data_IF_676928618449
#
_entry.id   IF_676928618449
#
_cell.length_a   1.000
_cell.length_b   1.000
_cell.length_c   1.000
_cell.angle_alpha   90.00
_cell.angle_beta   90.00
_cell.angle_gamma   90.00
#
_symmetry.space_group_name_H-M   'P 1'
#
loop_
_entity.id
_entity.type
_entity.pdbx_description
1 polymer ?
#
# COMPACT_ATOMS: atom_id res chain seq x y z
N UNK A 1 2.54 -6.54 14.93
CA UNK A 1 3.78 -6.87 13.44
C UNK A 1 4.96 -6.20 14.54
N UNK A 2 5.83 -7.04 15.14
CA UNK A 2 6.86 -6.60 15.43
C UNK A 2 7.93 -6.41 14.52
N UNK A 3 8.14 -6.44 13.54
CA UNK A 3 9.47 -6.68 12.43
C UNK A 3 8.55 -4.80 12.12
N UNK A 4 7.11 -4.31 12.00
CA UNK A 4 7.35 -3.23 11.62
C UNK A 4 7.25 -2.27 12.76
N UNK A 5 7.22 -2.95 13.80
CA UNK A 5 7.92 -1.59 15.16
C UNK A 5 8.64 -1.17 14.74
N UNK A 6 10.26 -2.31 14.43
CA UNK A 6 11.37 -1.76 14.48
C UNK A 6 11.35 -1.17 12.97
N UNK A 7 10.84 -0.96 12.21
CA UNK A 7 11.10 -0.22 11.00
C UNK A 7 10.31 1.36 11.07
N UNK A 8 9.53 1.14 12.26
CA UNK A 8 9.29 2.84 13.05
C UNK A 8 10.39 3.52 12.87
N UNK A 9 11.51 2.60 14.19
CA UNK A 9 12.61 3.13 14.80
C UNK A 9 13.72 3.63 13.72
N UNK A 10 13.74 2.98 12.35
CA UNK A 10 14.03 3.14 11.37
C UNK A 10 13.61 4.12 10.62
N UNK A 11 12.80 4.77 10.83
CA UNK A 11 12.24 6.13 10.38
C UNK A 11 11.34 5.80 9.32
N UNK A 12 10.39 4.82 9.32
CA UNK A 12 8.82 4.26 9.23
C UNK A 12 7.68 4.91 9.46
N UNK A 13 7.09 5.47 8.51
CA UNK A 13 5.71 6.64 9.59
C UNK A 13 4.06 5.26 8.68
N UNK A 14 3.53 5.54 10.06
CA UNK A 14 2.64 5.05 9.86
C UNK A 14 1.04 5.83 9.81
N UNK A 15 0.11 5.34 8.87
CA UNK A 15 -0.81 6.31 9.36
C UNK A 15 -2.34 5.75 9.17
N UNK A 16 -3.46 6.45 9.91
CA UNK A 16 -4.64 5.71 9.09
C UNK A 16 -4.82 6.30 7.50
N UNK A 17 -5.41 5.20 7.00
CA UNK A 17 -5.69 5.55 5.36
C UNK A 17 -7.20 5.38 5.02
N UNK A 18 -7.97 6.01 4.87
CA UNK A 18 -9.71 6.21 5.17
C UNK A 18 -9.65 6.02 3.38
N UNK A 19 -10.15 4.21 3.13
CA UNK A 19 -10.82 4.01 1.90
C UNK A 19 -12.06 4.80 1.03
N UNK A 20 -11.96 5.09 0.41
CA UNK A 20 -13.64 5.57 -0.09
C UNK A 20 -15.04 4.47 -0.61
N UNK A 21 -15.85 4.56 -0.51
CA UNK A 21 -16.31 3.86 -0.63
C UNK A 21 -17.56 3.79 -1.80
N UNK A 22 -17.32 2.63 -2.56
CA UNK A 22 -17.29 1.29 -2.25
C UNK A 22 -15.91 0.65 -1.72
N UNK A 23 -15.86 0.28 -0.65
CA UNK A 23 -14.40 -0.55 -0.29
C UNK A 23 -14.15 -1.84 -0.96
N UNK A 24 -14.01 -1.74 -2.40
CA UNK A 24 -13.39 -2.70 -2.93
C UNK A 24 -12.21 -2.45 -3.68
N UNK A 25 -11.50 -4.11 -3.43
CA UNK A 25 -10.08 -3.73 -3.91
C UNK A 25 -9.24 -3.12 -4.95
N UNK A 26 -8.15 -2.40 -4.35
CA UNK A 26 -7.34 -2.09 -5.58
C UNK A 26 -8.17 -1.00 -6.63
N UNK A 27 -9.13 -0.53 -6.55
CA UNK A 27 -9.81 0.27 -7.25
C UNK A 27 -9.07 1.60 -7.44
N UNK A 28 -8.44 2.38 -6.77
CA UNK A 28 -7.63 3.45 -6.78
C UNK A 28 -6.38 3.78 -7.10
N UNK A 29 -5.46 2.38 -6.81
CA UNK A 29 -4.01 1.84 -7.98
C UNK A 29 -4.44 2.07 -9.22
N UNK A 30 -5.56 1.09 -9.52
CA UNK A 30 -5.41 1.02 -10.90
C UNK A 30 -5.58 2.27 -12.29
N UNK A 31 -5.76 3.46 -11.70
CA UNK A 31 -5.54 4.33 -12.55
C UNK A 31 -3.70 4.53 -12.58
N UNK A 32 -3.10 3.80 -11.43
CA UNK A 32 -1.28 3.98 -12.24
C UNK A 32 -1.15 2.74 -13.27
N UNK A 33 -1.92 1.84 -12.99
CA UNK A 33 -1.86 0.32 -13.69
C UNK A 33 -1.87 -0.13 -14.91
N UNK A 34 -3.14 0.88 -15.14
CA UNK A 34 -3.67 0.05 -16.36
C UNK A 34 -2.14 0.67 -17.79
N UNK A 35 -2.19 -0.85 -18.47
CA UNK A 35 -1.53 -0.73 -19.48
C UNK A 35 -0.23 -1.03 -19.68
N UNK A 36 0.60 -0.93 -18.31
CA UNK A 36 2.08 0.10 -18.10
C UNK A 36 2.73 -1.29 -17.49
N UNK A 37 2.37 -2.37 -17.17
CA UNK A 37 3.35 -3.41 -16.67
C UNK A 37 3.60 -4.49 -17.49
N UNK A 38 4.69 -4.60 -17.53
CA UNK A 38 5.80 -5.77 -18.34
C UNK A 38 5.99 -6.88 -17.89
N UNK A 39 5.46 -7.21 -16.73
CA UNK A 39 5.42 -8.27 -16.20
C UNK A 39 4.52 -8.36 -15.23
N UNK A 40 3.32 -9.57 -15.31
CA UNK A 40 2.20 -9.91 -14.70
C UNK A 40 2.36 -11.44 -14.00
N UNK A 41 2.19 -11.93 -12.73
CA UNK A 41 1.67 -12.93 -12.00
C UNK A 41 0.54 -13.24 -11.37
N UNK A 42 -0.14 -13.29 -11.91
CA UNK A 42 -2.23 -13.67 -11.61
C UNK A 42 -2.06 -15.00 -10.79
N UNK A 43 -2.91 -14.49 -9.86
CA UNK A 43 -2.76 -15.76 -8.72
C UNK A 43 -4.40 -15.98 -8.54
N UNK A 44 -5.13 -17.32 -8.64
CA UNK A 44 -6.89 -17.50 -8.12
C UNK A 44 -6.64 -16.93 -6.96
N UNK A 45 -7.43 -15.89 -6.44
CA UNK A 45 -7.95 -15.45 -5.92
C UNK A 45 -9.41 -16.28 -4.91
N UNK A 46 -9.96 -16.60 -5.18
CA UNK A 46 -11.46 -16.91 -5.18
C UNK A 46 -11.91 -18.10 -3.75
N UNK A 47 -10.55 -18.79 -3.84
CA UNK A 47 -10.86 -19.44 -2.18
C UNK A 47 -10.17 -19.23 -0.91
N UNK A 48 -11.21 -18.41 -0.15
CA UNK A 48 -11.09 -17.93 1.22
C UNK A 48 -10.75 -19.11 2.16
N UNK A 49 -10.55 -20.38 1.44
CA UNK A 49 -9.97 -21.00 2.72
C UNK A 49 -8.22 -21.37 2.23
N UNK A 50 -8.12 -20.64 1.26
CA UNK A 50 -6.17 -20.36 1.26
C UNK A 50 -5.82 -19.14 1.45
N UNK A 51 -4.87 -19.60 2.80
CA UNK A 51 -4.85 -17.95 3.36
C UNK A 51 -3.12 -18.09 3.25
N UNK A 52 -2.70 -19.17 2.61
CA UNK A 52 -1.31 -18.98 2.67
C UNK A 52 -0.84 -19.09 0.52
N UNK A 53 -1.27 -19.70 0.11
CA UNK A 53 -0.97 -19.39 -1.57
C UNK A 53 -0.16 -18.62 -1.84
N UNK A 54 -1.06 -18.06 -1.81
CA UNK A 54 -1.16 -16.51 -2.88
C UNK A 54 0.32 -15.81 -2.06
N UNK A 55 0.02 -15.75 -0.79
CA UNK A 55 0.87 -14.85 -0.18
C UNK A 55 2.21 -15.25 0.01
N UNK A 56 2.73 -16.39 -0.23
CA UNK A 56 4.53 -17.47 0.00
C UNK A 56 4.41 -17.31 -1.62
N UNK A 57 4.16 -17.04 -2.85
CA UNK A 57 4.11 -17.19 -4.04
C UNK A 57 3.90 -15.78 -4.30
N UNK A 58 3.67 -14.58 -3.98
CA UNK A 58 4.08 -13.39 -3.89
C UNK A 58 5.29 -12.87 -3.39
N UNK A 59 5.27 -13.63 -1.90
CA UNK A 59 6.78 -13.71 -1.26
C UNK A 59 8.09 -13.76 -1.85
N UNK A 60 7.44 -14.63 -2.84
CA UNK A 60 9.07 -15.48 -3.22
C UNK A 60 9.39 -14.46 -4.94
N UNK A 61 8.62 -14.11 -5.52
CA UNK A 61 8.38 -13.11 -6.43
C UNK A 61 8.82 -12.15 -6.60
N UNK A 62 8.22 -11.45 -5.15
CA UNK A 62 8.98 -9.86 -4.51
C UNK A 62 10.31 -10.17 -4.05
N UNK A 63 10.78 -11.51 -3.75
CA UNK A 63 12.28 -11.45 -3.54
C UNK A 63 13.01 -11.52 -4.65
N UNK A 64 12.64 -12.36 -5.58
CA UNK A 64 13.57 -12.89 -6.98
C UNK A 64 13.26 -11.15 -8.04
N UNK A 65 12.50 -10.52 -7.71
CA UNK A 65 12.16 -8.91 -8.39
C UNK A 65 13.19 -8.32 -7.87
N UNK A 66 13.20 -8.19 -6.60
CA UNK A 66 14.04 -7.26 -5.63
C UNK A 66 15.44 -7.32 -5.75
N UNK A 67 15.69 -8.56 -6.24
CA UNK A 67 17.39 -9.31 -6.41
C UNK A 67 17.66 -8.81 -7.65
N UNK A 68 16.82 -8.83 -8.98
CA UNK A 68 17.46 -9.07 -10.07
C UNK A 68 18.28 -7.37 -10.39
N UNK A 69 19.17 -7.51 -11.35
CA UNK A 69 19.68 -6.37 -11.80
C UNK A 69 19.28 -5.48 -12.57
N UNK A 70 17.65 -6.39 -12.95
CA UNK A 70 16.55 -5.77 -13.70
C UNK A 70 15.31 -5.52 -13.55
N UNK A 71 15.41 -5.29 -12.09
CA UNK A 71 14.52 -5.23 -11.17
C UNK A 71 13.64 -3.64 -11.90
N UNK A 72 12.01 -3.81 -11.79
CA UNK A 72 11.53 -2.95 -12.26
C UNK A 72 11.26 -1.96 -11.24
N UNK A 73 10.81 -0.66 -12.25
CA UNK A 73 11.12 0.96 -11.21
C UNK A 73 9.78 0.87 -10.42
N UNK A 74 8.98 0.34 -10.76
CA UNK A 74 7.34 0.05 -10.24
C UNK A 74 7.15 -1.07 -10.20
N UNK A 75 6.68 -1.86 -8.90
CA UNK A 75 6.47 -3.15 -8.45
C UNK A 75 5.08 -2.99 -7.29
N UNK A 76 4.25 -3.89 -7.73
CA UNK A 76 3.11 -3.98 -7.02
C UNK A 76 2.95 -5.40 -6.38
N UNK A 77 2.54 -5.94 -5.01
CA UNK A 77 2.79 -7.16 -4.30
C UNK A 77 1.48 -7.04 -3.69
N UNK A 78 0.50 -7.79 -4.48
CA UNK A 78 -0.68 -7.98 -3.44
C UNK A 78 -0.91 -9.15 -2.62
N UNK A 79 -1.17 -8.95 -1.44
CA UNK A 79 -1.59 -10.20 -0.23
C UNK A 79 -2.87 -10.56 -0.25
N UNK A 80 -3.48 -11.70 0.17
CA UNK A 80 -4.88 -12.14 0.47
C UNK A 80 -5.17 -12.40 2.12
N UNK A 81 -3.87 -13.04 2.16
CA UNK A 81 -3.93 -13.84 3.32
C UNK A 81 -5.11 -13.08 4.76
N UNK A 82 -4.31 -12.45 5.06
CA UNK A 82 -5.31 -11.14 5.86
C UNK A 82 -6.88 -11.09 5.89
N UNK A 83 -7.29 -10.39 4.68
CA UNK A 83 -8.54 -10.84 4.17
C UNK A 83 -8.93 -12.10 4.38
N UNK A 84 -8.68 -12.76 3.62
CA UNK A 84 -9.43 -14.50 4.02
C UNK A 84 -9.50 -14.50 5.20
N UNK A 85 -8.44 -13.93 6.19
CA UNK A 85 -8.47 -14.73 7.47
C UNK A 85 -9.53 -13.71 8.06
N UNK A 86 -10.23 -12.66 7.78
CA UNK A 86 -10.88 -11.88 8.29
C UNK A 86 -12.67 -12.57 8.13
N UNK A 87 -12.79 -12.92 6.50
CA UNK A 87 -13.86 -13.37 6.19
C UNK A 87 -14.01 -14.88 6.54
N UNK A 88 -13.17 -15.99 6.72
CA UNK A 88 -12.98 -17.32 7.80
C UNK A 88 -13.24 -17.28 8.57
N UNK A 89 -12.70 -16.55 10.09
CA UNK A 89 -12.55 -16.61 11.38
C UNK A 89 -12.93 -15.44 12.04
N UNK A 90 -13.04 -14.10 11.26
CA UNK A 90 -13.12 -12.91 11.80
C UNK A 90 -11.74 -12.12 12.37
N UNK A 91 -11.85 -11.01 12.53
CA UNK A 91 -10.43 -10.02 12.53
C UNK A 91 -9.87 -10.14 14.15
N UNK A 92 -10.43 -10.57 14.90
CA UNK A 92 -10.20 -11.06 16.01
C UNK A 92 -9.76 -12.18 16.87
N UNK A 93 -9.49 -13.36 15.91
CA UNK A 93 -9.18 -14.73 15.96
C UNK A 93 -7.77 -14.93 16.26
N UNK A 94 -7.37 -15.91 16.53
CA UNK A 94 -6.22 -16.11 16.68
C UNK A 94 -5.43 -16.22 15.56
N UNK A 95 -5.62 -17.41 14.16
CA UNK A 95 -5.70 -17.51 13.41
C UNK A 95 -5.02 -16.05 12.60
N UNK A 96 -5.52 -14.74 12.38
CA UNK A 96 -5.43 -13.37 12.36
C UNK A 96 -3.71 -12.98 12.49
N UNK A 97 -3.40 -13.35 14.11
CA UNK A 97 -2.12 -12.86 14.60
C UNK A 97 -1.18 -13.89 13.87
N UNK A 98 -1.24 -15.03 13.67
CA UNK A 98 0.09 -15.75 12.09
C UNK A 98 -0.37 -15.11 11.02
N UNK A 99 -1.29 -14.77 10.82
CA UNK A 99 -1.56 -14.41 9.33
C UNK A 99 -0.50 -13.15 8.91
N UNK A 100 -1.14 -12.01 10.73
CA UNK A 100 -0.13 -10.96 10.57
C UNK A 100 1.02 -10.80 10.55
N UNK A 101 1.97 -11.96 11.51
CA UNK A 101 3.30 -12.04 11.71
C UNK A 101 3.59 -12.99 9.84
N UNK A 102 3.11 -13.39 9.60
CA UNK A 102 3.43 -13.41 7.80
C UNK A 102 3.93 -12.83 6.93
N UNK A 103 2.40 -11.53 7.12
CA UNK A 103 2.56 -10.38 6.15
C UNK A 103 4.04 -9.42 6.69
N UNK A 104 4.05 -9.41 8.85
CA UNK A 104 4.90 -8.93 8.85
C UNK A 104 6.68 -9.18 8.60
N UNK A 105 6.84 -10.35 8.51
CA UNK A 105 7.61 -10.88 7.42
C UNK A 105 8.14 -10.23 5.94
N UNK A 106 7.10 -10.61 5.06
CA UNK A 106 7.17 -10.16 3.86
C UNK A 106 7.94 -8.48 3.92
N UNK A 107 6.66 -8.03 5.11
CA UNK A 107 7.29 -6.29 4.65
C UNK A 107 8.74 -6.35 4.94
N UNK A 108 9.35 -6.95 6.52
CA UNK A 108 10.91 -6.69 7.15
C UNK A 108 11.77 -6.78 6.15
N UNK A 109 11.52 -8.70 5.66
CA UNK A 109 12.20 -9.01 4.10
C UNK A 109 12.99 -7.97 3.13
N UNK A 110 11.59 -7.50 2.46
CA UNK A 110 10.82 -6.38 1.30
C UNK A 110 11.84 -5.40 2.05
N UNK A 111 11.97 -4.50 3.12
CA UNK A 111 12.43 -3.71 3.13
C UNK A 111 13.71 -3.42 3.81
N UNK A 112 14.47 -4.66 3.74
CA UNK A 112 15.88 -5.04 4.05
C UNK A 112 16.54 -5.25 2.33
N UNK A 113 15.49 -5.24 1.74
CA UNK A 113 16.10 -5.37 0.03
C UNK A 113 16.32 -4.25 -0.58
N UNK A 114 15.47 -3.25 0.04
CA UNK A 114 15.92 -1.81 -0.38
C UNK A 114 17.12 -1.15 -0.57
N UNK A 115 16.95 -0.36 -1.88
CA UNK A 115 18.12 0.91 -1.85
C UNK A 115 17.98 2.08 -1.08
N UNK A 116 18.57 3.20 -0.66
CA UNK A 116 18.56 4.34 -0.66
C UNK A 116 17.75 5.10 -1.31
N UNK A 117 17.51 4.69 -3.10
CA UNK A 117 16.29 6.04 -3.41
C UNK A 117 14.90 5.44 -3.21
N UNK A 118 14.98 3.74 -2.90
CA UNK A 118 13.56 3.06 -3.28
C UNK A 118 12.86 4.01 -2.45
N UNK A 119 11.32 3.43 -2.08
CA UNK A 119 10.43 3.54 -1.47
C UNK A 119 9.27 2.49 -1.33
N UNK A 120 8.80 1.43 0.14
CA UNK A 120 8.43 1.03 0.45
C UNK A 120 6.84 2.22 0.99
N UNK A 121 5.61 1.11 -0.59
CA UNK A 121 4.26 1.91 0.12
C UNK A 121 3.52 0.73 0.79
N UNK A 122 3.10 0.54 1.78
CA UNK A 122 2.00 -0.78 2.35
C UNK A 122 1.19 -0.13 2.97
N UNK A 123 -0.22 -0.55 2.37
CA UNK A 123 -1.49 0.17 2.46
C UNK A 123 -2.63 -0.86 2.37
N UNK A 124 -3.51 -1.05 3.48
CA UNK A 124 -4.61 -1.45 3.07
C UNK A 124 -5.26 -0.87 2.33
N UNK A 125 -6.35 -2.14 1.48
CA UNK A 125 -7.47 -1.43 0.59
C UNK A 125 -8.32 -0.81 1.38
N UNK A 126 -8.96 -2.01 2.56
CA UNK A 126 -10.23 -1.78 3.32
C UNK A 126 -9.76 -1.87 4.73
N UNK A 127 -10.80 -1.71 5.38
CA UNK A 127 -10.81 -2.41 6.91
C UNK A 127 -11.72 -3.63 6.90
N UNK A 128 -12.27 -3.76 8.17
CA UNK A 128 -13.14 -5.19 7.94
C UNK A 128 -13.76 -4.94 9.41
N UNK A 129 -15.55 -5.18 9.29
CA UNK A 129 -16.19 -5.30 10.45
C UNK A 129 -15.79 -6.58 11.80
N UNK A 130 -16.05 -6.65 12.57
CA UNK A 130 -15.93 -7.49 13.96
C UNK A 130 -16.70 -8.87 13.37
N UNK A 131 -17.41 -9.16 12.41
CA UNK A 131 -18.18 -10.11 11.97
C UNK A 131 -17.67 -10.67 10.59
N UNK A 132 -16.48 -10.06 10.14
CA UNK A 132 -15.34 -10.72 9.40
C UNK A 132 -15.94 -10.29 7.51
N UNK A 133 -16.70 -8.67 7.39
CA UNK A 133 -17.58 -8.27 6.24
C UNK A 133 -16.54 -7.09 6.10
N UNK A 134 -16.76 -6.61 5.11
CA UNK A 134 -16.50 -5.38 4.30
C UNK A 134 -17.18 -4.67 3.05
N UNK A 135 -17.22 -3.82 2.53
CA UNK A 135 -17.42 -3.02 1.31
C UNK A 135 -19.00 -1.73 1.51
N UNK A 136 -19.13 -1.85 2.43
CA UNK A 136 -19.60 -0.48 3.05
C UNK A 136 -18.78 0.60 3.71
N UNK A 137 -19.96 1.62 4.10
CA UNK A 137 -18.97 2.75 4.79
C UNK A 137 -18.70 2.95 6.17
N UNK A 138 -18.79 1.68 6.73
CA UNK A 138 -18.30 2.41 8.30
C UNK A 138 -17.12 2.65 9.07
N UNK A 139 -16.61 2.82 9.96
CA UNK A 139 -15.14 3.22 10.10
C UNK A 139 -14.87 1.78 10.43
N UNK A 140 -15.47 0.61 10.65
CA UNK A 140 -14.26 -0.44 10.45
C UNK A 140 -14.07 -1.11 9.16
N UNK A 141 -14.50 -0.47 8.30
CA UNK A 141 -14.64 -1.30 6.85
C UNK A 141 -13.76 0.00 6.19
N UNK A 142 -13.86 1.30 6.67
CA UNK A 142 -13.06 2.20 5.55
C UNK A 142 -11.96 2.11 6.21
N UNK A 143 -11.62 2.44 7.13
CA UNK A 143 -10.50 2.69 8.22
C UNK A 143 -9.13 1.28 7.46
N UNK A 144 -8.56 1.48 6.78
CA UNK A 144 -7.04 0.77 6.91
C UNK A 144 -6.04 1.02 6.97
N UNK A 145 -4.59 0.53 6.90
CA UNK A 145 -3.25 1.31 7.47
C UNK A 145 -2.75 1.56 6.36
N UNK A 146 -1.80 2.57 6.36
CA UNK A 146 -0.60 2.88 5.42
C UNK A 146 0.93 2.98 6.16
N UNK A 147 1.44 2.36 5.80
CA UNK A 147 3.20 2.03 6.11
C UNK A 147 3.72 3.16 5.38
N UNK A 148 4.96 3.93 5.17
CA UNK A 148 5.76 4.65 3.99
C UNK A 148 7.20 3.99 4.69
N UNK A 149 8.40 3.41 4.00
CA UNK A 149 9.43 3.46 4.52
C UNK A 149 10.50 3.54 3.08
N UNK A 150 11.60 4.40 3.44
CA UNK A 150 12.78 4.55 2.56
C UNK A 150 14.01 4.23 3.12
N UNK A 151 14.79 3.84 2.82
CA UNK A 151 16.11 3.45 3.50
C UNK A 151 16.94 5.02 3.84
N UNK A 152 17.73 5.76 4.70
CA UNK A 152 18.42 6.25 5.23
C UNK A 152 17.06 8.31 5.08
N UNK A 153 15.87 7.66 4.70
CA UNK A 153 14.97 8.95 4.86
C UNK A 153 14.21 8.32 6.08
N UNK A 154 13.93 9.73 6.60
CA UNK A 154 12.87 10.23 8.06
C UNK A 154 11.64 11.04 7.09
N UNK A 155 10.39 10.40 7.19
CA UNK A 155 9.03 11.51 6.97
C UNK A 155 8.86 12.06 8.23
N UNK A 156 7.73 13.40 8.16
CA UNK A 156 7.12 14.24 9.14
C UNK A 156 6.12 12.79 9.58
N UNK A 157 5.42 12.97 10.49
CA UNK A 157 3.84 12.14 10.85
C UNK A 157 3.09 13.06 9.65
N UNK A 158 2.18 11.88 9.69
CA UNK A 158 1.43 11.88 8.74
C UNK A 158 -0.06 12.70 9.49
N UNK A 159 -0.70 13.68 8.71
CA UNK A 159 -1.70 14.04 9.16
C UNK A 159 -2.63 13.24 9.41
N UNK A 160 -3.93 13.65 10.49
CA UNK A 160 -4.89 13.19 10.61
C UNK A 160 -5.70 13.15 8.84
N UNK A 161 -6.29 11.42 8.54
CA UNK A 161 -7.32 11.62 7.67
C UNK A 161 -6.55 11.38 6.47
N UNK A 162 -5.46 10.61 6.30
CA UNK A 162 -4.98 10.56 4.63
C UNK A 162 -6.00 9.82 4.14
N UNK A 163 -6.87 10.21 2.52
CA UNK A 163 -7.58 9.07 1.92
C UNK A 163 -7.11 8.88 0.93
N UNK A 164 -7.31 7.26 0.35
CA UNK A 164 -7.03 6.66 -0.46
C UNK A 164 -6.67 7.26 -2.60
N UNK A 165 -7.82 8.03 -2.24
CA UNK A 165 -7.39 8.83 -3.92
C UNK A 165 -6.60 9.64 -3.85
N UNK A 166 -5.58 10.11 -2.32
CA UNK A 166 -4.41 11.09 -2.78
C UNK A 166 -3.45 10.51 -2.99
N UNK A 167 -3.59 8.90 -3.11
CA UNK A 167 -1.92 8.04 -2.96
C UNK A 167 -1.50 8.09 -4.79
N UNK A 168 -2.58 8.02 -5.57
CA UNK A 168 -2.10 8.05 -7.32
C UNK A 168 -1.42 9.35 -7.62
N UNK A 169 -2.22 10.76 -6.92
CA UNK A 169 -1.45 12.05 -7.75
C UNK A 169 0.06 12.13 -7.18
N UNK A 170 -0.25 11.45 -5.69
CA UNK A 170 0.99 11.30 -4.87
C UNK A 170 2.45 10.74 -5.51
N UNK A 171 2.06 9.21 -6.00
CA UNK A 171 2.98 8.61 -6.49
C UNK A 171 3.15 8.43 -7.60
N UNK A 172 2.42 9.60 -9.08
CA UNK A 172 2.63 9.68 -9.45
C UNK A 172 3.78 10.73 -10.12
N UNK A 173 3.73 11.91 -9.30
CA UNK A 173 4.63 12.86 -8.95
C UNK A 173 6.23 12.41 -8.53
N UNK A 174 6.07 11.37 -7.50
CA UNK A 174 7.18 10.66 -7.20
C UNK A 174 7.75 9.78 -8.21
N UNK A 175 7.27 8.87 -8.87
CA UNK A 175 8.10 8.88 -10.30
C UNK A 175 7.89 9.68 -11.45
N UNK A 176 7.96 11.00 -11.47
CA UNK A 176 8.02 11.45 -12.60
C UNK A 176 7.08 11.71 -13.33
N UNK A 177 5.87 11.13 -13.20
CA UNK A 177 5.49 10.68 -14.38
C UNK A 177 3.97 11.79 -14.07
N UNK A 178 3.12 12.30 -15.19
CA UNK A 178 2.05 12.99 -14.99
C UNK A 178 1.01 12.22 -14.22
N UNK A 179 0.28 13.22 -13.42
CA UNK A 179 -0.70 12.69 -12.78
C UNK A 179 -2.38 12.28 -13.95
N UNK A 180 -2.53 10.94 -13.34
CA UNK A 180 -3.88 10.10 -14.31
C UNK A 180 -4.75 11.57 -14.51
N UNK A 181 -5.57 11.93 -15.44
CA UNK A 181 -6.83 12.65 -16.14
C UNK A 181 -8.12 12.05 -15.07
N UNK A 182 -9.19 12.86 -14.70
CA UNK A 182 -9.74 12.95 -13.51
C UNK A 182 -9.61 12.51 -12.08
N UNK A 183 -8.41 12.19 -11.81
CA UNK A 183 -8.19 12.11 -10.51
C UNK A 183 -8.08 13.35 -9.56
N UNK A 184 -8.70 13.27 -8.84
CA UNK A 184 -9.35 14.30 -8.02
C UNK A 184 -8.52 14.54 -6.50
N UNK A 185 -7.58 13.40 -5.84
CA UNK A 185 -6.84 13.61 -4.82
C UNK A 185 -5.69 14.60 -4.67
N UNK A 186 -5.56 14.69 -3.96
CA UNK A 186 -4.32 15.86 -3.47
C UNK A 186 -3.41 14.93 -3.16
N UNK A 187 -1.92 16.02 -3.31
CA UNK A 187 -0.53 15.06 -3.18
C UNK A 187 -0.64 15.14 -1.65
N UNK A 188 0.28 14.32 -1.15
CA UNK A 188 0.45 13.67 0.28
C UNK A 188 1.99 14.34 0.66
N UNK A 189 1.71 15.35 0.73
CA UNK A 189 2.91 16.64 1.00
C UNK A 189 4.31 15.87 2.05
N UNK A 190 3.80 15.54 2.91
CA UNK A 190 4.65 14.95 3.71
C UNK A 190 5.90 14.06 3.36
N UNK A 191 5.48 13.29 1.86
CA UNK A 191 5.91 12.05 0.86
C UNK A 191 7.25 13.11 -0.22
N UNK A 192 7.02 14.36 0.15
CA UNK A 192 7.86 14.82 -1.02
C UNK A 192 9.16 15.72 0.24
N UNK A 193 10.47 15.42 -0.55
CA UNK A 193 10.87 16.66 0.02
C UNK A 193 10.84 18.04 -0.08
N UNK A 194 11.43 18.69 1.05
CA UNK A 194 10.63 20.32 1.82
C UNK A 194 10.70 21.10 0.12
N UNK A 195 11.83 21.26 -0.94
CA UNK A 195 12.06 22.01 -1.83
C UNK A 195 11.67 21.58 -3.14
N UNK A 196 10.63 20.26 -3.31
CA UNK A 196 10.11 19.90 -3.97
C UNK A 196 8.24 20.03 -3.79
N UNK A 197 8.17 19.58 -2.10
CA UNK A 197 6.53 20.30 -1.86
C UNK A 197 5.79 21.00 -2.53
N UNK A 198 5.92 22.30 -2.89
CA UNK A 198 5.38 23.41 -3.46
C UNK A 198 5.50 23.37 -5.05
N UNK A 199 5.93 22.43 -5.67
CA UNK A 199 6.09 22.61 -7.00
C UNK A 199 5.30 21.34 -7.19
N UNK A 200 4.98 19.91 -6.18
CA UNK A 200 4.14 18.82 -6.39
C UNK A 200 3.02 19.37 -6.17
N UNK A 201 2.53 20.59 -5.42
CA UNK A 201 1.07 20.83 -4.67
C UNK A 201 0.30 21.60 -6.21
N UNK A 202 1.59 22.82 -6.52
CA UNK A 202 0.99 23.53 -7.62
C UNK A 202 1.07 22.59 -9.24
N UNK A 203 1.84 21.33 -9.20
CA UNK A 203 1.25 20.04 -10.24
C UNK A 203 -0.06 19.79 -10.23
N UNK A 204 -0.06 19.12 -8.79
CA UNK A 204 -1.50 18.39 -8.46
C UNK A 204 -2.77 19.60 -8.67
N UNK A 205 -2.48 21.11 -8.40
CA UNK A 205 -3.50 21.65 -8.87
C UNK A 205 -4.00 22.53 -9.94
N UNK A 206 -2.99 22.57 -10.98
CA UNK A 206 -2.93 22.21 -12.23
C UNK A 206 -3.90 21.15 -13.16
N UNK A 207 -3.73 19.69 -12.11
CA UNK A 207 -4.52 18.79 -12.68
C UNK A 207 -5.59 19.08 -11.94
N UNK A 208 -6.04 19.28 -11.24
CA UNK A 208 -7.59 19.20 -10.55
C UNK A 208 -7.94 20.45 -11.00
N UNK A 209 -7.75 21.63 -11.68
CA UNK A 209 -8.23 22.84 -12.46
C UNK A 209 -8.68 22.41 -13.85
N UNK A 210 -8.40 21.28 -14.65
CA UNK A 210 -8.29 20.44 -15.83
C UNK A 210 -9.57 20.02 -16.19
#
# INVERSE_FOLDING_TARGET
MPGVAKLIERGAEIGLFVADPPTTSLQRIKALTTDVFTRSHPFDSFDINDLDSVDDAVRELLREELRSPQASDFIIAHVLGVDHCGHKYGPNHIRMATTLRKIDNIIVETANALSSGDLLVVLGDHGMTTTGDHGGDSDDETHAGLMIFSPHRQFPPFPDGLHQIDIVPTLSLLLGLPIPFSNLGVVIESLFPTNLTKQAIALNYEQVRR
#
